data_IF_891715940629
#
_entry.id   IF_891715940629
#
_cell.length_a   1.000
_cell.length_b   1.000
_cell.length_c   1.000
_cell.angle_alpha   90.00
_cell.angle_beta   90.00
_cell.angle_gamma   90.00
#
_symmetry.space_group_name_H-M   'P 1'
#
loop_
_entity.id
_entity.type
_entity.pdbx_description
1 polymer ?
#
# COMPACT_ATOMS: atom_id res chain seq x y z
N UNK A 1 -18.34 -55.04 -48.60
CA UNK A 1 -17.25 -53.61 -48.54
C UNK A 1 -18.09 -52.06 -47.82
N UNK A 2 -17.77 -52.09 -46.54
CA UNK A 2 -18.26 -50.99 -45.60
C UNK A 2 -16.87 -50.58 -45.33
N UNK A 3 -16.79 -49.17 -45.32
CA UNK A 3 -15.53 -48.12 -45.65
C UNK A 3 -16.07 -47.54 -43.79
N UNK A 4 -15.42 -47.92 -42.84
CA UNK A 4 -15.36 -47.44 -41.95
C UNK A 4 -14.00 -45.96 -41.56
N UNK A 5 -15.41 -44.88 -41.73
CA UNK A 5 -14.98 -43.33 -41.65
C UNK A 5 -14.61 -42.83 -39.72
N UNK A 6 -13.14 -42.98 -39.34
CA UNK A 6 -12.84 -42.97 -38.37
C UNK A 6 -12.71 -41.16 -38.24
N UNK A 7 -13.84 -40.87 -37.63
CA UNK A 7 -14.00 -39.29 -37.18
C UNK A 7 -12.63 -38.98 -35.97
N UNK A 8 -11.66 -38.58 -36.52
CA UNK A 8 -11.19 -37.94 -35.99
C UNK A 8 -10.92 -36.96 -34.84
N UNK A 9 -11.77 -36.82 -33.74
CA UNK A 9 -11.92 -35.11 -33.16
C UNK A 9 -10.66 -34.65 -32.52
N UNK A 10 -10.62 -33.22 -33.26
CA UNK A 10 -9.46 -32.39 -32.53
C UNK A 10 -9.81 -31.91 -31.01
N UNK A 11 -9.61 -32.36 -30.01
CA UNK A 11 -9.60 -31.70 -28.70
C UNK A 11 -8.51 -30.12 -29.08
N UNK A 12 -9.52 -29.24 -28.83
CA UNK A 12 -8.87 -27.76 -28.64
C UNK A 12 -8.63 -27.79 -27.35
N UNK A 13 -7.47 -27.89 -26.48
CA UNK A 13 -6.70 -27.30 -25.27
C UNK A 13 -6.76 -26.13 -25.07
N UNK A 14 -7.91 -25.83 -24.56
CA UNK A 14 -7.82 -23.69 -24.41
C UNK A 14 -7.08 -24.13 -22.43
N UNK A 15 -5.76 -23.46 -22.93
CA UNK A 15 -5.21 -23.00 -21.61
C UNK A 15 -5.66 -21.95 -21.35
N UNK A 16 -6.47 -21.36 -20.62
CA UNK A 16 -6.68 -20.46 -19.78
C UNK A 16 -5.23 -19.88 -19.18
N UNK A 17 -4.86 -19.06 -19.65
CA UNK A 17 -3.70 -17.68 -19.42
C UNK A 17 -4.68 -17.55 -17.97
N UNK A 18 -4.21 -17.70 -16.80
CA UNK A 18 -4.42 -17.08 -15.81
C UNK A 18 -3.69 -15.79 -15.14
N UNK A 19 -3.89 -14.77 -15.15
CA UNK A 19 -3.08 -13.41 -15.29
C UNK A 19 -2.23 -13.56 -13.80
N UNK A 20 -0.68 -13.57 -14.19
CA UNK A 20 0.34 -13.52 -13.39
C UNK A 20 0.34 -12.33 -12.16
N UNK A 21 -0.17 -11.92 -11.43
CA UNK A 21 -0.24 -10.66 -10.73
C UNK A 21 1.09 -10.41 -10.72
N UNK A 22 1.63 -9.21 -11.08
CA UNK A 22 3.32 -8.67 -11.20
C UNK A 22 3.30 -8.33 -9.56
N UNK A 23 4.39 -8.16 -8.71
CA UNK A 23 4.71 -7.76 -7.48
C UNK A 23 4.98 -6.30 -7.94
N UNK A 24 4.77 -5.35 -6.74
CA UNK A 24 4.61 -4.00 -7.07
C UNK A 24 5.89 -3.40 -7.29
N UNK A 25 6.01 -2.75 -8.48
CA UNK A 25 7.29 -2.09 -8.75
C UNK A 25 8.10 -1.43 -7.58
N UNK A 26 9.78 -1.50 -7.70
CA UNK A 26 10.53 -1.71 -6.44
C UNK A 26 10.44 0.35 -6.48
N UNK A 27 10.37 0.47 -4.87
CA UNK A 27 10.37 1.83 -4.47
C UNK A 27 11.89 2.64 -5.45
N UNK A 28 11.11 3.91 -5.92
CA UNK A 28 11.81 5.04 -6.51
C UNK A 28 12.02 5.75 -5.02
N UNK A 29 13.40 6.72 -5.35
CA UNK A 29 13.38 7.43 -4.24
C UNK A 29 14.65 9.00 -5.13
N UNK A 30 14.23 10.10 -4.56
CA UNK A 30 14.99 10.82 -4.69
C UNK A 30 16.68 10.89 -3.79
N UNK A 31 17.48 11.22 -4.38
CA UNK A 31 18.96 11.71 -3.86
C UNK A 31 18.89 12.37 -2.03
N UNK A 32 18.12 12.84 -1.80
CA UNK A 32 17.79 13.71 -0.67
C UNK A 32 17.07 12.78 0.07
N UNK A 33 16.76 11.32 -0.08
CA UNK A 33 15.76 10.28 0.78
C UNK A 33 16.96 9.76 1.07
N UNK A 34 17.74 9.74 2.68
CA UNK A 34 18.69 8.74 3.26
C UNK A 34 18.18 7.32 3.30
N UNK A 35 17.29 7.59 3.98
CA UNK A 35 16.35 5.87 4.06
C UNK A 35 15.05 5.81 3.92
N UNK A 36 14.35 4.71 3.20
CA UNK A 36 13.13 4.18 3.03
C UNK A 36 12.53 3.35 3.56
N UNK A 37 11.50 2.82 4.52
CA UNK A 37 11.16 1.90 4.78
C UNK A 37 9.71 1.46 4.50
N UNK A 38 9.41 0.59 4.42
CA UNK A 38 8.32 0.32 4.08
C UNK A 38 7.95 -1.05 4.89
N UNK A 39 5.92 -1.57 4.68
CA UNK A 39 5.69 -2.93 5.27
C UNK A 39 4.41 -2.54 5.99
N UNK A 40 3.87 -3.39 6.08
CA UNK A 40 2.53 -4.42 7.13
C UNK A 40 2.53 -3.93 8.91
N UNK A 41 1.40 -3.31 9.05
CA UNK A 41 1.41 -3.42 10.99
C UNK A 41 -0.08 -3.57 10.90
N UNK A 42 -0.19 -4.35 12.24
CA UNK A 42 -1.09 -4.22 12.82
C UNK A 42 -1.78 -3.11 13.34
N UNK A 43 -2.90 -2.41 13.40
CA UNK A 43 -3.45 -0.88 13.56
C UNK A 43 -4.68 -1.08 14.66
N UNK A 44 -4.31 -1.95 15.65
CA UNK A 44 -5.75 -2.28 16.81
C UNK A 44 -5.23 -0.77 17.62
N UNK A 45 -4.57 -0.65 17.76
CA UNK A 45 -4.18 0.46 19.33
C UNK A 45 -4.84 1.92 18.77
N UNK A 46 -5.07 2.30 19.92
CA UNK A 46 -6.02 3.49 20.18
C UNK A 46 -4.78 4.83 19.20
N UNK A 47 -5.62 5.45 18.07
CA UNK A 47 -4.32 6.48 17.81
C UNK A 47 -5.19 7.54 17.53
N UNK A 48 -4.41 8.92 18.29
CA UNK A 48 -4.76 9.92 17.64
C UNK A 48 -5.56 10.36 16.59
N UNK A 49 -6.18 11.69 16.44
CA UNK A 49 -6.59 12.15 15.07
C UNK A 49 -6.37 13.74 14.55
N UNK A 50 -5.95 14.14 13.19
CA UNK A 50 -6.00 15.18 13.11
C UNK A 50 -6.44 15.65 12.30
N UNK A 51 -7.19 17.08 11.83
CA UNK A 51 -7.91 17.12 10.37
C UNK A 51 -6.96 16.92 9.17
N UNK A 52 -7.55 16.56 8.08
CA UNK A 52 -6.87 16.09 7.25
C UNK A 52 -7.63 16.25 5.92
N UNK A 53 -8.39 17.61 5.76
CA UNK A 53 -9.69 17.82 4.64
C UNK A 53 -9.24 17.34 3.13
N UNK A 54 -8.08 17.22 3.05
CA UNK A 54 -7.69 16.42 1.47
C UNK A 54 -8.15 14.79 1.63
N UNK A 55 -8.24 14.50 2.61
CA UNK A 55 -8.44 12.87 2.57
C UNK A 55 -9.52 12.46 2.51
N UNK A 56 -10.52 11.41 2.08
CA UNK A 56 -11.68 10.89 2.56
C UNK A 56 -12.49 10.88 4.01
N UNK A 57 -12.14 10.47 4.75
CA UNK A 57 -12.13 10.38 5.88
C UNK A 57 -12.20 12.46 6.32
N UNK A 58 -11.33 13.10 6.08
CA UNK A 58 -11.85 14.33 6.97
C UNK A 58 -10.24 14.35 7.73
N UNK A 59 -9.79 13.20 8.02
CA UNK A 59 -8.78 12.75 9.19
C UNK A 59 -7.74 12.06 8.75
N UNK A 60 -6.62 12.28 9.56
CA UNK A 60 -5.46 11.51 9.61
C UNK A 60 -5.18 10.55 10.80
N UNK A 61 -4.96 9.34 11.26
CA UNK A 61 -4.28 9.12 12.51
C UNK A 61 -3.04 9.38 12.65
N UNK A 62 -2.80 9.65 13.98
CA UNK A 62 -1.45 10.09 14.69
C UNK A 62 -1.36 9.03 15.69
N UNK A 63 -0.35 7.96 16.01
CA UNK A 63 0.62 7.42 16.89
C UNK A 63 0.54 7.92 17.69
N UNK A 64 0.47 7.70 19.42
CA UNK A 64 1.19 8.09 20.18
C UNK A 64 2.48 7.60 20.76
N UNK A 65 2.93 6.80 19.83
CA UNK A 65 4.11 6.23 20.09
C UNK A 65 4.68 5.58 18.65
N UNK A 66 6.21 5.21 18.63
CA UNK A 66 6.50 4.45 17.24
C UNK A 66 6.04 3.33 17.28
N UNK A 67 5.47 3.32 15.44
CA UNK A 67 4.91 1.76 15.52
C UNK A 67 6.39 0.96 14.57
N UNK A 68 6.52 0.01 15.06
CA UNK A 68 7.20 -0.72 13.99
C UNK A 68 6.47 -1.89 12.80
N UNK A 69 6.57 -1.74 11.65
CA UNK A 69 6.08 -2.32 10.70
C UNK A 69 6.78 -4.45 11.52
N UNK A 70 5.01 -5.04 11.76
CA UNK A 70 5.38 -6.79 12.04
C UNK A 70 5.92 -7.22 10.89
N UNK A 71 5.52 -6.95 9.27
CA UNK A 71 6.10 -7.31 8.22
C UNK A 71 6.51 -6.00 7.80
N UNK A 72 8.53 -6.12 7.70
CA UNK A 72 8.64 -5.26 7.63
C UNK A 72 8.66 -5.74 5.88
N UNK A 73 9.59 -4.65 4.66
CA UNK A 73 9.85 -4.66 3.59
C UNK A 73 8.24 -5.36 2.51
N UNK A 74 7.51 -5.92 3.19
CA UNK A 74 5.94 -6.37 2.90
C UNK A 74 4.93 -5.13 2.19
N UNK A 75 4.78 -5.69 0.86
CA UNK A 75 3.93 -4.63 -0.23
C UNK A 75 2.98 -5.32 -0.66
N UNK A 76 2.38 -6.57 -0.54
CA UNK A 76 1.59 -7.37 -0.61
C UNK A 76 0.94 -7.16 0.39
N UNK A 77 -0.34 -6.80 0.53
CA UNK A 77 -1.21 -6.18 1.52
C UNK A 77 -2.60 -6.86 1.40
N UNK A 78 -2.87 -7.87 2.31
CA UNK A 78 -4.39 -8.46 2.60
C UNK A 78 -5.31 -7.36 2.63
N UNK A 79 -6.53 -7.18 2.27
CA UNK A 79 -7.76 -6.16 2.28
C UNK A 79 -8.47 -6.60 3.87
N UNK A 80 -8.02 -6.63 4.54
CA UNK A 80 -8.62 -6.48 6.01
C UNK A 80 -8.65 -5.43 7.24
N UNK A 81 -10.08 -5.17 7.73
CA UNK A 81 -10.04 -4.30 8.82
C UNK A 81 -8.93 -4.51 9.61
N UNK A 82 -8.65 -3.48 10.08
CA UNK A 82 -7.40 -3.12 11.54
C UNK A 82 -5.72 -3.66 10.80
N UNK A 83 -5.87 -3.65 9.72
CA UNK A 83 -4.18 -3.95 9.10
C UNK A 83 -4.14 -2.38 8.94
N UNK A 84 -3.04 -1.91 8.36
CA UNK A 84 -2.17 -0.48 8.13
C UNK A 84 -0.64 -1.11 7.57
N UNK A 85 -0.54 -0.18 6.21
CA UNK A 85 0.76 -0.41 5.31
C UNK A 85 1.02 0.80 5.19
N UNK A 86 2.56 1.10 4.96
CA UNK A 86 2.73 2.54 5.04
C UNK A 86 4.26 2.64 4.58
N UNK A 87 4.93 3.84 4.96
CA UNK A 87 6.34 4.09 4.67
C UNK A 87 6.54 5.01 5.36
N UNK A 88 8.43 4.64 6.24
CA UNK A 88 8.56 5.58 7.14
C UNK A 88 10.03 6.41 6.28
N UNK A 89 10.04 7.43 6.02
CA UNK A 89 11.09 8.21 5.56
C UNK A 89 12.06 8.80 6.15
N UNK A 90 13.26 9.14 5.84
CA UNK A 90 14.59 9.90 6.57
C UNK A 90 14.86 10.76 5.12
N UNK A 91 15.37 11.91 6.07
CA UNK A 91 15.90 13.13 4.97
C UNK A 91 17.52 12.81 4.93
N UNK A 92 18.46 12.94 4.19
CA UNK A 92 19.44 13.01 3.81
C UNK A 92 20.16 14.63 5.51
N UNK A 93 21.35 14.32 5.75
CA UNK A 93 21.73 15.28 6.61
C UNK A 93 21.21 16.40 6.25
N UNK A 94 21.14 17.68 7.02
CA UNK A 94 21.17 19.01 6.90
C UNK A 94 19.64 19.34 5.51
N UNK A 95 18.45 18.41 5.96
CA UNK A 95 17.32 18.63 5.19
C UNK A 95 15.78 18.66 5.67
N UNK A 96 15.55 19.90 6.04
CA UNK A 96 14.18 19.92 6.51
C UNK A 96 13.47 20.63 5.58
N UNK A 97 12.18 20.14 5.50
CA UNK A 97 11.28 21.05 4.12
C UNK A 97 10.31 20.53 4.50
N UNK A 98 9.26 21.77 4.22
CA UNK A 98 7.87 21.28 4.17
C UNK A 98 7.01 20.44 2.85
N UNK A 99 6.36 19.82 2.86
CA UNK A 99 5.53 19.01 1.74
C UNK A 99 4.46 17.99 1.60
N UNK A 100 4.16 17.70 1.08
CA UNK A 100 2.71 16.83 0.61
C UNK A 100 3.13 15.52 0.76
N UNK A 101 1.82 14.72 1.28
CA UNK A 101 1.99 13.46 1.15
C UNK A 101 0.93 13.17 0.27
N UNK A 102 1.03 11.64 -0.86
CA UNK A 102 -0.16 11.61 -1.96
C UNK A 102 -0.35 10.40 -1.41
N UNK A 103 -1.99 9.87 -1.21
CA UNK A 103 -2.22 8.36 -1.37
C UNK A 103 -3.13 8.51 -2.61
N UNK A 104 -2.68 7.61 -3.61
CA UNK A 104 -3.40 6.85 -4.74
C UNK A 104 -4.59 5.88 -4.84
N UNK A 105 -5.87 5.88 -4.40
CA UNK A 105 -6.42 4.65 -4.68
C UNK A 105 -6.04 3.54 -6.15
N UNK A 106 -6.37 2.56 -6.30
CA UNK A 106 -6.51 2.22 -7.34
C UNK A 106 -7.84 2.05 -8.06
N UNK A 107 -7.54 2.72 -9.64
CA UNK A 107 -8.47 3.16 -10.37
C UNK A 107 -8.71 4.99 -10.42
N UNK A 108 -7.86 5.53 -9.28
CA UNK A 108 -8.36 6.88 -8.94
C UNK A 108 -6.88 7.96 -9.69
N UNK A 109 -7.12 8.81 -10.28
CA UNK A 109 -5.86 10.02 -10.61
C UNK A 109 -5.58 11.11 -9.85
N UNK A 110 -6.59 11.03 -9.02
CA UNK A 110 -6.98 11.87 -8.01
C UNK A 110 -5.98 11.39 -6.29
N UNK A 111 -5.26 12.03 -5.48
CA UNK A 111 -5.00 11.45 -4.86
C UNK A 111 -5.72 12.03 -3.58
N UNK A 112 -5.48 11.35 -2.46
CA UNK A 112 -5.75 11.59 -1.07
C UNK A 112 -4.25 12.72 -0.86
N UNK A 113 -5.00 13.69 -0.12
CA UNK A 113 -3.38 14.34 0.41
C UNK A 113 -3.87 15.30 1.94
N UNK A 114 -2.06 15.52 2.08
CA UNK A 114 -2.12 16.08 3.09
C UNK A 114 -1.20 16.57 4.05
N UNK A 115 -0.63 17.62 4.08
CA UNK A 115 0.88 17.68 4.45
C UNK A 115 2.01 17.38 5.16
N UNK A 116 2.66 17.40 5.30
CA UNK A 116 3.88 16.90 6.10
C UNK A 116 4.87 17.51 5.78
N UNK A 117 6.38 17.27 6.85
CA UNK A 117 7.05 17.71 7.38
C UNK A 117 8.57 16.60 6.70
N UNK A 118 9.27 16.93 6.19
CA UNK A 118 10.35 15.96 6.43
C UNK A 118 11.90 16.29 6.51
N UNK A 119 12.45 15.57 7.38
CA UNK A 119 13.71 16.15 8.08
C UNK A 119 14.50 14.84 8.69
N UNK A 120 15.49 15.29 8.53
CA UNK A 120 17.09 14.29 8.41
C UNK A 120 16.62 13.65 10.28
N UNK A 121 15.96 14.53 11.20
CA UNK A 121 15.85 14.54 12.87
C UNK A 121 15.48 13.37 13.22
N UNK A 122 14.15 13.11 12.39
CA UNK A 122 12.91 12.00 13.13
C UNK A 122 12.53 11.11 11.30
N UNK A 123 11.87 10.32 11.92
CA UNK A 123 11.72 9.32 10.68
C UNK A 123 9.76 10.48 10.03
N UNK A 124 9.73 10.79 9.38
CA UNK A 124 8.43 10.97 8.86
C UNK A 124 7.90 9.61 8.28
N UNK A 125 6.37 9.44 8.65
CA UNK A 125 5.62 8.24 8.81
C UNK A 125 4.50 8.53 7.65
N UNK A 126 4.27 8.01 6.39
CA UNK A 126 3.10 7.91 5.67
C UNK A 126 2.55 6.36 5.96
N UNK A 127 0.88 5.97 6.40
CA UNK A 127 0.31 5.31 6.28
C UNK A 127 -1.02 5.32 5.96
N UNK A 128 -1.95 4.17 5.87
CA UNK A 128 -3.25 4.41 4.67
C UNK A 128 -3.67 2.87 6.41
N UNK A 129 -4.99 2.73 6.35
CA UNK A 129 -5.43 2.09 7.48
C UNK A 129 -6.74 1.67 7.11
N UNK A 130 -6.70 0.37 7.08
CA UNK A 130 -8.37 0.13 7.29
C UNK A 130 -9.23 0.09 8.13
N UNK A 131 -9.98 1.15 7.73
CA UNK A 131 -11.21 0.94 8.61
C UNK A 131 -12.28 0.61 9.12
N UNK A 132 -12.84 0.61 7.36
CA UNK A 132 -14.35 0.63 6.79
C UNK A 132 -14.26 -0.38 5.76
N UNK A 133 -14.98 -1.23 5.23
CA UNK A 133 -14.99 -1.99 4.33
C UNK A 133 -14.83 -1.19 3.01
N UNK A 134 -15.63 -0.06 2.75
CA UNK A 134 -15.50 0.93 1.05
C UNK A 134 -13.98 0.68 1.27
N UNK A 135 -13.06 0.95 1.96
CA UNK A 135 -12.03 1.11 1.83
C UNK A 135 -10.78 -0.23 1.86
N UNK A 136 -11.70 -1.20 1.32
CA UNK A 136 -10.74 -2.59 1.24
C UNK A 136 -10.69 -2.70 -0.34
N UNK A 137 -9.83 -1.95 -1.10
CA UNK A 137 -9.99 -1.99 -2.40
C UNK A 137 -9.21 -2.81 -3.31
N UNK A 138 -9.19 -3.95 -3.60
CA UNK A 138 -7.90 -4.54 -4.10
C UNK A 138 -7.39 -3.94 -5.48
N UNK A 139 -6.09 -3.97 -5.61
CA UNK A 139 -5.69 -3.37 -6.51
C UNK A 139 -4.21 -2.58 -6.20
N UNK A 140 -3.78 -1.64 -7.04
CA UNK A 140 -2.57 -0.79 -6.72
C UNK A 140 -2.57 0.16 -6.47
N UNK A 141 -2.05 0.37 -4.74
CA UNK A 141 -2.12 1.65 -3.80
C UNK A 141 -0.99 2.46 -4.36
N UNK A 142 -1.00 3.72 -4.46
CA UNK A 142 0.87 4.38 -4.48
C UNK A 142 0.95 5.27 -3.32
N UNK A 143 1.67 5.49 -2.30
CA UNK A 143 2.21 6.68 -2.09
C UNK A 143 3.37 7.06 -2.62
N UNK A 144 3.22 8.59 -2.59
CA UNK A 144 3.84 9.30 -2.76
C UNK A 144 4.19 10.54 -1.83
N UNK A 145 5.49 10.83 -1.83
CA UNK A 145 6.01 12.21 -1.15
C UNK A 145 6.47 13.26 -1.55
N UNK A 146 5.95 14.48 -1.18
CA UNK A 146 6.70 15.65 -2.35
C UNK A 146 7.20 16.87 -1.53
N UNK A 147 7.93 17.68 -1.94
CA UNK A 147 7.71 19.09 -1.48
C UNK A 147 8.27 19.99 -2.85
N UNK A 148 7.24 21.21 -3.03
CA UNK A 148 6.98 21.73 -4.32
C UNK A 148 6.62 20.58 -5.78
N UNK A 149 7.57 21.11 -6.28
CA UNK A 149 7.99 19.99 -7.55
C UNK A 149 8.38 18.73 -7.20
N UNK A 150 9.33 18.51 -6.54
CA UNK A 150 10.11 17.16 -6.53
C UNK A 150 9.29 16.31 -5.50
N UNK A 151 9.67 15.00 -6.39
CA UNK A 151 8.95 13.86 -5.76
C UNK A 151 9.97 13.48 -4.98
N UNK A 152 9.81 13.21 -3.68
CA UNK A 152 10.99 12.85 -2.97
C UNK A 152 10.98 11.02 -3.07
N UNK A 153 9.42 10.75 -2.76
CA UNK A 153 9.66 8.88 -3.13
C UNK A 153 7.96 8.49 -3.71
N UNK A 154 8.45 7.59 -4.57
CA UNK A 154 7.12 6.82 -4.54
C UNK A 154 7.33 5.45 -4.05
N UNK A 155 6.07 4.48 -3.84
CA UNK A 155 6.10 3.40 -3.47
C UNK A 155 4.33 2.86 -3.56
N UNK A 156 4.88 1.92 -4.28
CA UNK A 156 3.25 0.97 -4.89
C UNK A 156 3.18 -0.39 -3.91
N UNK A 157 2.19 -0.26 -3.72
CA UNK A 157 0.86 -1.86 -2.81
C UNK A 157 0.65 -2.00 -3.41
N UNK A 158 0.38 -3.46 -3.41
CA UNK A 158 -0.60 -4.54 -4.11
C UNK A 158 -1.75 -4.75 -3.15
N UNK A 159 -2.94 -4.20 -2.77
CA UNK A 159 -4.14 -4.35 -1.96
C UNK A 159 -4.61 -6.27 -2.36
N UNK A 160 -4.68 -6.97 -1.92
CA UNK A 160 -5.04 -8.33 -2.19
C UNK A 160 -5.97 -9.20 -1.16
N UNK A 161 -7.42 -9.78 -1.78
CA UNK A 161 -8.11 -10.58 -1.41
C UNK A 161 -7.79 -11.22 0.02
N UNK A 162 -8.32 -11.01 1.47
CA UNK A 162 -7.63 -11.32 2.50
C UNK A 162 -7.25 -12.89 2.15
N UNK A 163 -7.74 -13.79 1.53
CA UNK A 163 -7.75 -15.31 1.45
C UNK A 163 -6.13 -15.35 0.41
N UNK A 164 -5.72 -14.76 0.05
CA UNK A 164 -4.55 -14.43 -0.85
C UNK A 164 -3.03 -14.28 0.34
N UNK A 165 -3.14 -13.92 1.69
CA UNK A 165 -2.23 -13.87 2.55
C UNK A 165 -2.78 -13.86 3.94
N UNK A 166 -3.49 -15.51 4.22
CA UNK A 166 -4.41 -15.33 4.99
C UNK A 166 -3.07 -15.23 6.70
N UNK A 167 -2.41 -15.57 6.55
CA UNK A 167 -1.24 -15.44 7.66
C UNK A 167 -1.12 -14.04 8.24
N UNK A 168 -1.53 -13.23 7.63
CA UNK A 168 -0.78 -11.49 8.08
C UNK A 168 -2.55 -11.14 8.06
N UNK A 169 -3.88 -11.51 7.38
CA UNK A 169 -4.79 -10.91 7.44
C UNK A 169 -5.18 -11.63 8.91
N UNK A 170 -4.81 -12.81 9.66
CA UNK A 170 -5.65 -13.40 11.00
C UNK A 170 -4.46 -12.91 11.82
N UNK A 171 -3.67 -12.47 11.84
CA UNK A 171 -2.33 -11.94 12.72
C UNK A 171 -2.81 -11.15 13.53
N UNK A 172 -3.43 -9.90 12.98
CA UNK A 172 -4.17 -8.84 14.22
C UNK A 172 -5.11 -9.04 14.54
N UNK A 173 -5.81 -10.07 15.07
CA UNK A 173 -7.42 -10.46 15.87
C UNK A 173 -7.94 -10.05 15.17
N UNK A 174 -9.36 -10.97 15.17
CA UNK A 174 -10.80 -9.82 15.04
C UNK A 174 -10.82 -8.90 16.23
N UNK A 175 -11.12 -7.52 15.92
CA UNK A 175 -12.09 -6.47 16.59
C UNK A 175 -13.09 -7.19 16.67
N UNK A 176 -13.66 -8.32 17.70
CA UNK A 176 -15.10 -7.82 18.04
C UNK A 176 -15.12 -7.12 18.75
#
# INVERSE_FOLDING_TARGET
MVENRMLRGLILAVWLALPLKADPAPPVTAPSVAALKVGVFCALQEMNQRPAPGTRSGWLHVPEGEIDFHWPDARIVPAQIGLAFGVKSRMAAGIFASGEMRVYRPGSTSPETWDSTFTDMSDQFGFFRFDREDELIAGTWRFEAWTGETRLYMVEFEVVPPATLPQIAQACGAIS
#
